data_IF_302666578904
#
_entry.id   IF_302666578904
#
_cell.length_a   1.000
_cell.length_b   1.000
_cell.length_c   1.000
_cell.angle_alpha   90.00
_cell.angle_beta   90.00
_cell.angle_gamma   90.00
#
_symmetry.space_group_name_H-M   'P 1'
#
loop_
_entity.id
_entity.type
_entity.pdbx_description
1 polymer ?
#
# COMPACT_ATOMS: atom_id res chain seq x y z
N UNK A 1 31.41 -12.53 -1.70
CA UNK A 1 31.36 -12.34 0.05
C UNK A 1 30.64 -14.02 0.32
N UNK A 2 30.63 -14.79 -0.28
CA UNK A 2 30.28 -16.23 0.63
C UNK A 2 31.18 -17.53 -0.32
N UNK A 3 31.65 -17.19 -1.05
CA UNK A 3 32.99 -18.02 -1.93
C UNK A 3 32.09 -19.38 -3.06
N UNK A 4 31.05 -19.42 -2.55
CA UNK A 4 29.93 -20.43 -3.32
C UNK A 4 28.76 -20.07 -3.63
N UNK A 5 28.22 -20.22 -4.93
CA UNK A 5 26.81 -20.12 -5.08
C UNK A 5 25.91 -21.51 -4.11
N UNK A 6 25.22 -20.42 -3.09
CA UNK A 6 24.25 -20.92 -2.10
C UNK A 6 22.69 -20.35 -2.79
N UNK A 7 22.45 -20.28 -3.92
CA UNK A 7 21.73 -19.58 -4.30
C UNK A 7 21.31 -20.06 -6.18
N UNK A 8 19.94 -20.52 -6.21
CA UNK A 8 19.39 -20.81 -7.72
C UNK A 8 19.02 -19.69 -8.70
N UNK A 9 20.00 -19.10 -9.03
CA UNK A 9 19.42 -17.55 -10.27
C UNK A 9 18.49 -18.39 -11.34
N UNK A 10 17.83 -17.75 -12.03
CA UNK A 10 17.42 -18.13 -13.20
C UNK A 10 17.30 -16.95 -14.25
N UNK A 11 17.71 -17.14 -15.71
CA UNK A 11 17.96 -16.10 -16.88
C UNK A 11 16.32 -15.03 -16.32
N UNK A 12 16.55 -13.45 -17.23
CA UNK A 12 15.69 -13.16 -17.39
C UNK A 12 14.46 -13.35 -18.43
N UNK A 13 13.36 -13.11 -18.09
CA UNK A 13 12.39 -13.49 -19.31
C UNK A 13 12.28 -12.38 -20.66
N UNK A 14 11.79 -12.45 -21.47
CA UNK A 14 11.39 -11.93 -22.92
C UNK A 14 11.43 -10.27 -22.94
N UNK A 15 10.50 -9.93 -21.63
CA UNK A 15 9.56 -8.89 -20.96
C UNK A 15 10.45 -8.24 -19.88
N UNK A 16 11.61 -8.53 -20.00
CA UNK A 16 13.10 -7.75 -18.74
C UNK A 16 12.70 -7.96 -17.21
N UNK A 17 11.49 -9.10 -17.05
CA UNK A 17 11.44 -9.21 -15.83
C UNK A 17 12.21 -10.29 -15.25
N UNK A 18 12.81 -10.47 -13.83
CA UNK A 18 13.25 -11.44 -13.35
C UNK A 18 12.48 -12.68 -13.13
N UNK A 19 12.59 -13.73 -12.98
CA UNK A 19 12.20 -14.76 -11.92
C UNK A 19 12.34 -14.98 -10.63
N UNK A 20 11.39 -14.44 -9.61
CA UNK A 20 11.66 -14.87 -8.02
C UNK A 20 11.90 -15.87 -7.92
N UNK A 21 12.88 -16.62 -8.44
CA UNK A 21 13.05 -18.32 -7.89
C UNK A 21 13.21 -18.87 -6.19
N UNK A 22 13.59 -17.69 -5.08
CA UNK A 22 13.51 -18.30 -4.14
C UNK A 22 12.49 -18.55 -3.82
N UNK A 23 11.23 -19.16 -3.21
CA UNK A 23 10.19 -19.47 -2.65
C UNK A 23 10.46 -19.57 -1.14
N UNK A 24 11.16 -19.85 -0.49
CA UNK A 24 11.55 -19.67 1.27
C UNK A 24 12.31 -18.37 1.49
N UNK A 25 12.20 -18.07 3.15
CA UNK A 25 12.92 -16.84 3.86
C UNK A 25 14.27 -17.89 4.02
N UNK A 26 15.13 -17.59 4.05
CA UNK A 26 16.34 -18.03 4.19
C UNK A 26 17.06 -16.94 5.01
N UNK A 27 18.43 -17.38 6.08
CA UNK A 27 19.09 -16.37 6.64
C UNK A 27 20.59 -17.34 6.84
N UNK A 28 21.77 -16.25 6.31
CA UNK A 28 22.15 -17.14 5.51
C UNK A 28 23.80 -16.28 6.47
N UNK A 29 24.43 -17.26 7.55
CA UNK A 29 25.22 -16.48 7.91
C UNK A 29 26.85 -16.20 7.46
N UNK A 30 27.84 -15.08 7.26
CA UNK A 30 28.60 -14.57 6.49
C UNK A 30 30.15 -14.45 7.52
N UNK A 31 30.76 -15.66 7.27
CA UNK A 31 32.07 -15.06 7.67
C UNK A 31 32.53 -14.08 8.37
N UNK A 32 32.73 -13.52 9.78
CA UNK A 32 33.25 -12.15 9.96
C UNK A 32 31.61 -11.80 10.84
N UNK A 33 30.55 -11.96 10.93
CA UNK A 33 29.66 -12.33 11.82
C UNK A 33 28.72 -11.17 11.34
N UNK A 34 28.52 -11.13 9.62
CA UNK A 34 27.14 -11.07 9.30
C UNK A 34 26.27 -11.58 9.13
N UNK A 35 25.15 -11.24 8.81
CA UNK A 35 24.00 -12.00 8.23
C UNK A 35 22.82 -11.70 7.37
N UNK A 36 22.78 -12.02 6.29
CA UNK A 36 22.00 -11.94 5.19
C UNK A 36 20.66 -13.03 5.11
N UNK A 37 19.13 -11.91 5.45
CA UNK A 37 18.58 -12.67 4.92
C UNK A 37 18.09 -12.74 3.80
N UNK A 38 17.58 -13.57 2.96
CA UNK A 38 17.11 -13.86 1.60
C UNK A 38 15.72 -14.12 1.59
N UNK A 39 14.70 -13.32 0.80
CA UNK A 39 13.25 -13.13 1.17
C UNK A 39 12.83 -13.87 -0.51
N UNK A 40 11.85 -14.60 -0.27
CA UNK A 40 11.05 -14.71 -1.97
C UNK A 40 10.61 -13.38 -2.36
N UNK A 41 10.84 -12.62 -3.38
CA UNK A 41 10.58 -11.68 -4.27
C UNK A 41 8.76 -11.41 -3.40
N UNK A 42 8.96 -10.03 -2.91
CA UNK A 42 8.04 -9.41 -2.54
C UNK A 42 7.28 -9.03 -3.67
N UNK A 43 5.68 -9.67 -3.97
CA UNK A 43 4.90 -9.42 -5.13
C UNK A 43 3.91 -8.29 -4.74
N UNK A 44 3.51 -8.27 -3.56
CA UNK A 44 2.57 -7.39 -3.20
C UNK A 44 3.08 -7.09 -1.66
N UNK A 45 3.29 -5.57 -1.35
CA UNK A 45 2.99 -4.75 -0.15
C UNK A 45 2.03 -4.49 0.34
N UNK A 46 0.58 -5.22 0.57
CA UNK A 46 -0.51 -4.47 1.35
C UNK A 46 -0.16 -3.32 2.57
N UNK A 47 -0.45 -2.49 1.64
CA UNK A 47 -0.24 -1.17 2.73
C UNK A 47 -1.15 -1.38 4.05
N UNK A 48 -0.74 -1.82 4.78
CA UNK A 48 -1.38 -2.11 6.43
C UNK A 48 -1.00 -0.82 7.01
N UNK A 49 -1.86 0.45 7.36
CA UNK A 49 -1.57 1.49 7.93
C UNK A 49 -1.40 2.68 6.65
N UNK A 50 -1.81 2.55 5.92
CA UNK A 50 -1.11 3.42 4.58
C UNK A 50 -1.23 5.07 4.74
N UNK A 51 -2.21 5.06 5.70
CA UNK A 51 -2.41 6.67 5.89
C UNK A 51 -0.95 7.71 6.19
N UNK A 52 -0.72 7.23 8.03
CA UNK A 52 -0.04 7.35 8.23
C UNK A 52 1.32 7.27 7.65
N UNK A 53 1.46 6.35 6.54
CA UNK A 53 2.72 6.49 5.83
C UNK A 53 3.07 6.81 4.80
N UNK A 54 1.78 7.70 4.29
CA UNK A 54 1.88 8.76 3.27
C UNK A 54 2.81 9.83 3.65
N UNK A 55 1.82 10.33 4.55
CA UNK A 55 2.53 11.97 5.39
C UNK A 55 4.08 11.56 6.04
N UNK A 56 4.86 10.66 6.43
CA UNK A 56 6.08 10.67 6.30
C UNK A 56 6.91 10.20 5.05
N UNK A 57 6.02 9.66 4.26
CA UNK A 57 6.76 9.03 3.36
C UNK A 57 6.90 10.41 2.32
N UNK A 58 6.27 11.25 2.15
CA UNK A 58 6.17 12.16 1.45
C UNK A 58 6.09 13.74 1.68
N UNK A 59 6.85 13.95 3.12
CA UNK A 59 6.98 15.03 4.10
C UNK A 59 7.37 16.10 3.35
N UNK A 60 7.85 16.50 2.00
CA UNK A 60 8.89 16.76 1.17
C UNK A 60 7.08 17.86 0.60
N UNK A 61 6.28 16.98 0.16
CA UNK A 61 5.17 16.94 -0.85
C UNK A 61 4.15 17.71 0.37
N UNK A 62 4.25 17.41 1.26
CA UNK A 62 2.94 18.19 2.13
C UNK A 62 3.27 19.15 3.11
N UNK A 63 4.95 19.14 3.07
CA UNK A 63 5.39 20.57 3.14
C UNK A 63 4.73 21.80 2.41
N UNK A 64 5.13 21.95 1.21
CA UNK A 64 4.75 22.49 -0.05
C UNK A 64 3.23 22.59 -0.33
N UNK A 65 2.64 21.74 0.54
CA UNK A 65 0.81 21.55 0.20
C UNK A 65 -0.05 22.82 1.26
N UNK A 66 1.07 22.62 2.25
CA UNK A 66 0.21 23.30 3.58
C UNK A 66 0.40 24.44 3.57
N UNK A 67 1.48 25.42 2.03
CA UNK A 67 1.33 26.68 1.69
C UNK A 67 0.84 27.27 0.55
N UNK A 68 -0.16 26.38 -0.04
CA UNK A 68 -1.13 26.50 -0.80
C UNK A 68 -1.85 27.64 -0.28
N UNK A 69 -2.68 28.62 -1.50
CA UNK A 69 -3.73 29.31 -0.97
C UNK A 69 -5.02 29.16 -0.21
N UNK A 70 -5.06 27.84 -0.44
CA UNK A 70 -6.43 27.23 -0.35
C UNK A 70 -6.01 25.82 0.32
N UNK A 71 -6.71 25.78 1.62
CA UNK A 71 -6.88 24.52 2.20
C UNK A 71 -7.37 23.22 1.47
N UNK A 72 -7.84 23.33 0.69
CA UNK A 72 -8.47 21.92 -0.13
C UNK A 72 -8.16 22.02 -1.70
N UNK A 73 -6.56 22.80 -1.39
CA UNK A 73 -6.39 22.30 -2.93
C UNK A 73 -6.25 21.13 -3.43
N UNK A 74 -6.37 20.75 -4.98
CA UNK A 74 -5.75 20.00 -5.08
C UNK A 74 -5.04 19.05 -6.22
N UNK A 75 -3.87 20.98 -6.65
CA UNK A 75 -2.99 20.27 -6.86
C UNK A 75 -2.83 20.46 -8.61
N UNK A 76 -3.99 20.95 -8.66
CA UNK A 76 -4.56 20.60 -10.34
C UNK A 76 -4.87 21.75 -11.24
N UNK A 77 -4.23 22.91 -10.80
CA UNK A 77 -4.76 24.09 -11.72
C UNK A 77 -4.86 25.09 -11.01
N UNK A 78 -4.85 25.13 -9.52
CA UNK A 78 -5.41 26.30 -9.17
C UNK A 78 -4.50 27.95 -8.62
N UNK A 79 -4.69 28.73 -8.45
CA UNK A 79 -3.78 29.65 -8.41
C UNK A 79 -3.42 29.66 -6.78
N UNK A 80 -2.09 30.08 -6.75
CA UNK A 80 -1.50 30.04 -5.60
C UNK A 80 -1.04 28.74 -5.58
N UNK A 81 -1.45 27.69 -6.11
CA UNK A 81 -0.71 26.33 -5.95
C UNK A 81 1.35 26.28 -5.50
N UNK A 82 0.97 26.13 -4.03
CA UNK A 82 2.61 26.21 -3.83
C UNK A 82 3.31 25.04 -4.23
N UNK A 83 2.78 23.25 -4.08
CA UNK A 83 3.30 22.18 -4.77
C UNK A 83 3.04 22.40 -5.97
N UNK A 84 2.97 23.13 -7.16
CA UNK A 84 2.72 23.29 -8.54
C UNK A 84 4.12 24.44 -8.48
N UNK A 85 4.11 25.03 -7.89
CA UNK A 85 4.83 26.10 -7.96
C UNK A 85 6.35 25.66 -7.69
N UNK A 86 6.39 24.70 -6.76
CA UNK A 86 7.95 23.83 -6.44
C UNK A 86 8.00 23.11 -7.42
N UNK A 87 7.33 22.76 -8.43
CA UNK A 87 7.17 21.75 -9.29
C UNK A 87 7.70 22.41 -10.47
N UNK A 88 7.90 23.40 -10.77
CA UNK A 88 7.58 24.46 -11.54
C UNK A 88 9.28 24.95 -11.75
N UNK A 89 9.66 25.30 -10.37
CA UNK A 89 10.75 25.95 -10.09
C UNK A 89 11.75 25.04 -10.05
N UNK A 90 11.74 22.99 -9.67
CA UNK A 90 12.21 22.78 -9.89
C UNK A 90 12.18 22.10 -8.36
N UNK A 91 11.97 22.60 -7.23
CA UNK A 91 12.40 22.03 -5.75
C UNK A 91 11.42 20.96 -5.38
N UNK A 92 10.44 20.70 -6.09
CA UNK A 92 10.04 19.37 -6.02
C UNK A 92 9.66 18.56 -7.30
N UNK A 93 10.54 17.23 -7.77
CA UNK A 93 10.52 16.73 -8.67
C UNK A 93 9.32 16.39 -9.16
N UNK A 94 8.88 16.52 -10.84
CA UNK A 94 7.43 15.87 -10.99
C UNK A 94 7.04 14.38 -11.04
N UNK A 95 7.95 13.87 -10.63
CA UNK A 95 7.81 12.10 -10.93
C UNK A 95 7.27 11.86 -9.27
N UNK A 96 8.53 12.97 -8.52
CA UNK A 96 7.79 12.51 -6.88
C UNK A 96 6.82 12.94 -6.70
N UNK A 97 5.79 13.87 -7.60
CA UNK A 97 4.39 14.25 -7.37
C UNK A 97 3.31 13.00 -7.81
N UNK A 98 4.14 12.88 -9.05
CA UNK A 98 3.49 11.38 -9.20
C UNK A 98 3.38 9.83 -8.68
N UNK A 99 4.24 9.87 -7.86
CA UNK A 99 4.44 9.40 -7.13
C UNK A 99 3.46 9.31 -5.73
N UNK A 100 3.72 10.15 -5.18
CA UNK A 100 2.47 10.63 -4.07
C UNK A 100 1.08 10.41 -4.49
N UNK A 101 0.76 10.74 -6.30
CA UNK A 101 -0.86 10.74 -6.53
C UNK A 101 -1.24 9.18 -6.65
N UNK A 102 -0.03 8.80 -7.23
CA UNK A 102 -0.41 7.50 -7.31
C UNK A 102 -0.59 6.68 -6.25
N UNK A 103 -0.15 7.13 -4.92
CA UNK A 103 -0.16 6.07 -3.75
C UNK A 103 -1.21 6.64 -3.12
N UNK A 104 -1.71 7.88 -3.09
CA UNK A 104 -3.06 8.23 -2.40
C UNK A 104 -4.13 7.47 -2.98
N UNK A 105 -4.48 7.27 -4.26
CA UNK A 105 -5.45 6.65 -5.11
C UNK A 105 -5.33 5.32 -4.66
N UNK A 106 -4.00 4.55 -4.33
CA UNK A 106 -3.79 3.50 -4.00
C UNK A 106 -4.67 3.19 -3.03
N UNK A 107 -4.33 3.98 -1.72
CA UNK A 107 -4.58 3.92 -0.33
C UNK A 107 -5.94 4.38 0.05
N UNK A 108 -7.14 5.07 -1.09
CA UNK A 108 -8.26 5.05 -1.30
C UNK A 108 -9.29 3.77 -1.85
N UNK A 109 -8.18 3.54 -2.55
CA UNK A 109 -8.98 2.27 -3.61
C UNK A 109 -9.31 0.97 -2.26
N UNK A 110 -7.66 0.97 -1.25
CA UNK A 110 -8.02 0.00 -0.02
C UNK A 110 -9.15 0.02 0.55
N UNK A 111 -8.85 1.26 1.02
CA UNK A 111 -10.19 1.93 2.08
C UNK A 111 -11.27 1.27 1.43
N UNK A 112 -12.04 1.90 0.69
CA UNK A 112 -13.07 2.05 -0.01
C UNK A 112 -13.78 0.40 -0.52
N UNK A 113 -12.75 -0.13 -0.44
CA UNK A 113 -12.64 -1.77 -0.90
C UNK A 113 -13.19 -2.30 0.42
N UNK A 114 -12.20 -2.34 1.89
CA UNK A 114 -12.30 -2.74 3.11
C UNK A 114 -13.65 -1.98 3.72
N UNK A 115 -14.60 -1.14 3.54
CA UNK A 115 -15.84 -0.34 4.08
C UNK A 115 -16.69 -1.32 3.16
N UNK A 116 -16.69 -1.80 2.12
CA UNK A 116 -17.68 -2.19 1.31
C UNK A 116 -17.91 -3.92 1.76
N UNK A 117 -16.51 -4.24 2.07
CA UNK A 117 -16.08 -6.01 2.94
C UNK A 117 -16.43 -5.51 4.28
N UNK A 118 -17.08 -4.08 5.22
CA UNK A 118 -17.63 -4.63 6.27
C UNK A 118 -19.06 -4.23 6.30
N UNK A 119 -19.52 -3.47 5.25
CA UNK A 119 -21.09 -3.72 5.24
C UNK A 119 -21.64 -4.68 5.19
N UNK A 120 -20.94 -5.83 4.14
CA UNK A 120 -21.08 -6.76 3.55
C UNK A 120 -21.57 -8.03 4.82
N UNK A 121 -19.95 -8.11 5.47
CA UNK A 121 -20.35 -8.74 6.54
C UNK A 121 -21.29 -8.27 7.39
N UNK A 122 -21.79 -7.01 8.30
CA UNK A 122 -22.97 -6.65 8.63
C UNK A 122 -24.27 -6.96 8.60
N UNK A 123 -24.33 -6.70 7.04
CA UNK A 123 -25.43 -7.29 6.02
C UNK A 123 -26.07 -8.52 6.85
N UNK A 124 -25.09 -9.84 6.16
CA UNK A 124 -24.88 -11.35 6.76
C UNK A 124 -25.43 -11.59 8.03
N UNK A 125 -24.40 -10.83 8.88
CA UNK A 125 -24.81 -10.99 10.29
C UNK A 125 -26.42 -10.78 10.61
N UNK A 126 -27.03 -9.98 10.34
CA UNK A 126 -27.95 -9.11 10.98
C UNK A 126 -29.05 -10.31 9.88
N UNK A 127 -28.84 -11.00 8.95
CA UNK A 127 -30.05 -11.84 8.09
C UNK A 127 -29.68 -13.23 8.72
N UNK A 128 -28.18 -13.37 9.83
CA UNK A 128 -28.16 -14.73 10.08
C UNK A 128 -29.25 -14.33 11.79
N UNK A 129 -29.15 -13.49 12.12
CA UNK A 129 -29.98 -12.62 13.43
C UNK A 129 -31.32 -12.79 13.51
N UNK A 130 -31.90 -12.58 12.02
CA UNK A 130 -33.35 -12.35 11.79
C UNK A 130 -33.47 -13.85 11.49
N UNK A 131 -32.94 -14.53 10.89
CA UNK A 131 -33.64 -16.24 10.38
C UNK A 131 -33.13 -16.88 11.98
N UNK A 132 -32.06 -17.11 12.86
CA UNK A 132 -32.30 -17.70 13.78
C UNK A 132 -33.52 -17.16 15.28
N UNK A 133 -34.00 -15.62 14.85
CA UNK A 133 -35.10 -15.40 15.87
C UNK A 133 -35.76 -15.83 15.32
N UNK A 134 -36.51 -15.66 14.11
CA UNK A 134 -37.74 -16.66 13.27
C UNK A 134 -38.00 -17.76 14.13
N UNK A 135 -36.80 -18.95 13.78
CA UNK A 135 -36.97 -20.25 14.33
C UNK A 135 -36.96 -20.46 15.55
N UNK A 136 -36.16 -19.50 16.57
CA UNK A 136 -36.30 -19.40 18.00
C UNK A 136 -37.94 -19.24 18.34
N UNK A 137 -38.28 -18.69 17.72
CA UNK A 137 -40.38 -17.77 18.10
C UNK A 137 -41.07 -19.05 17.24
N UNK A 138 -40.76 -19.70 16.35
CA UNK A 138 -41.37 -21.06 15.80
C UNK A 138 -41.52 -21.78 16.89
N UNK A 139 -40.49 -22.00 17.52
CA UNK A 139 -39.94 -23.32 18.48
C UNK A 139 -40.73 -23.07 20.37
N UNK A 140 -40.72 -21.73 20.26
CA UNK A 140 -41.56 -20.89 21.46
C UNK A 140 -42.96 -21.52 21.71
N UNK A 141 -43.80 -20.93 20.41
CA UNK A 141 -44.98 -21.30 19.98
C UNK A 141 -45.69 -22.96 20.11
N UNK A 142 -45.06 -23.66 20.32
CA UNK A 142 -45.69 -24.80 20.46
C UNK A 142 -45.58 -25.52 21.71
#
# INVERSE_FOLDING_TARGET
MLGDPTQVVRDIRADGKGRHTTTSRQLVLIPGGAVVIDTPGLRELTLWHAEDGLDRSFADVDAFAWECAFRDCHHAGEPGCAVRDAIEGGDLPEERFASYRKLEREIDFVARRRDKALELAERKRWKQIHKQNRERMRFRGR
#
